data_IF_504652726782
#
_entry.id   IF_504652726782
#
_cell.length_a   1.000
_cell.length_b   1.000
_cell.length_c   1.000
_cell.angle_alpha   90.00
_cell.angle_beta   90.00
_cell.angle_gamma   90.00
#
_symmetry.space_group_name_H-M   'P 1'
#
loop_
_entity.id
_entity.type
_entity.pdbx_description
1 polymer ?
#
# COMPACT_ATOMS: atom_id res chain seq x y z
N UNK A 1 -1.54 -0.92 -21.05
CA UNK A 1 -1.41 0.93 -21.30
C UNK A 1 -0.93 0.97 -19.72
N UNK A 2 0.04 1.77 -20.32
CA UNK A 2 1.21 2.37 -19.54
C UNK A 2 0.00 3.44 -18.42
N UNK A 3 0.64 3.42 -17.37
CA UNK A 3 -0.11 4.08 -15.93
C UNK A 3 0.33 5.79 -16.85
N UNK A 4 -0.95 6.48 -16.54
CA UNK A 4 -1.44 8.01 -16.68
C UNK A 4 -0.57 8.50 -15.43
N UNK A 5 0.47 9.33 -16.08
CA UNK A 5 1.04 10.87 -15.40
C UNK A 5 -0.26 11.87 -14.84
N UNK A 6 -1.21 11.90 -13.81
CA UNK A 6 -2.04 13.40 -13.89
C UNK A 6 -1.47 13.77 -12.59
N UNK A 7 -0.60 14.82 -12.72
CA UNK A 7 -0.45 15.54 -11.54
C UNK A 7 0.55 15.05 -10.44
N UNK A 8 1.41 15.55 -9.62
CA UNK A 8 2.16 15.19 -8.68
C UNK A 8 1.22 15.54 -7.00
N UNK A 9 0.55 14.54 -7.03
CA UNK A 9 -0.31 14.52 -5.49
C UNK A 9 -0.35 12.94 -5.61
N UNK A 10 0.24 11.99 -4.42
CA UNK A 10 0.52 10.81 -4.36
C UNK A 10 -0.57 10.47 -3.59
N UNK A 11 -1.48 10.44 -4.05
CA UNK A 11 -3.35 9.80 -4.34
C UNK A 11 -2.90 8.00 -3.43
N UNK A 12 -3.33 7.88 -2.14
CA UNK A 12 -3.27 6.75 -1.81
C UNK A 12 -4.70 5.59 -2.36
N UNK A 13 -3.95 4.74 -2.89
CA UNK A 13 -5.80 3.78 -3.00
C UNK A 13 -6.49 3.88 -1.75
N UNK A 14 -7.74 3.37 -1.88
CA UNK A 14 -8.70 2.91 -1.04
C UNK A 14 -7.79 2.03 0.05
N UNK A 15 -7.74 1.94 1.08
CA UNK A 15 -7.01 1.03 1.67
C UNK A 15 -5.52 1.00 2.34
N UNK A 16 -4.80 1.71 1.17
CA UNK A 16 -3.64 2.38 1.60
C UNK A 16 -3.04 2.74 2.56
N UNK A 17 -2.04 2.53 3.35
CA UNK A 17 -1.04 3.16 4.19
C UNK A 17 0.22 3.79 3.55
N UNK A 18 0.43 5.15 4.59
CA UNK A 18 2.07 5.30 4.55
C UNK A 18 2.86 4.35 5.52
N UNK A 19 3.55 3.81 5.84
CA UNK A 19 4.27 3.39 6.78
C UNK A 19 6.49 3.68 6.58
N UNK A 20 6.62 3.56 7.70
CA UNK A 20 7.98 3.63 8.18
C UNK A 20 8.59 2.63 8.81
N UNK A 21 9.82 1.51 7.82
CA UNK A 21 10.71 0.50 8.45
C UNK A 21 12.30 1.30 9.01
N UNK A 22 12.79 1.03 9.55
CA UNK A 22 13.88 1.69 10.29
C UNK A 22 15.09 0.65 10.74
N UNK A 23 16.33 1.01 11.28
CA UNK A 23 17.34 0.02 11.69
C UNK A 23 17.16 -0.31 13.28
N UNK A 24 16.33 0.57 14.35
CA UNK A 24 16.01 0.23 15.68
C UNK A 24 14.93 -0.74 15.65
N UNK A 25 14.90 -1.41 16.74
CA UNK A 25 13.76 -2.42 17.41
C UNK A 25 12.73 -1.46 16.98
N UNK A 26 12.24 -0.33 17.54
CA UNK A 26 11.26 0.19 17.06
C UNK A 26 10.51 0.77 15.87
N UNK A 27 11.29 0.38 14.89
CA UNK A 27 10.71 0.63 13.75
C UNK A 27 11.16 -0.57 13.08
N UNK A 28 11.07 -1.72 13.70
CA UNK A 28 11.11 -2.89 13.11
C UNK A 28 12.44 -3.92 12.30
N UNK A 29 13.57 -3.28 12.20
CA UNK A 29 14.68 -3.25 12.30
C UNK A 29 14.89 -4.02 11.00
N UNK A 30 14.30 -2.86 9.90
CA UNK A 30 13.95 -3.41 8.66
C UNK A 30 13.35 -4.54 8.03
N UNK A 31 12.58 -4.98 8.95
CA UNK A 31 11.13 -5.83 9.18
C UNK A 31 9.99 -4.93 8.53
N UNK A 32 9.93 -5.45 7.16
CA UNK A 32 8.44 -4.50 6.86
C UNK A 32 7.31 -5.14 7.60
N UNK A 33 7.31 -6.15 8.01
CA UNK A 33 5.98 -6.55 9.01
C UNK A 33 6.21 -6.26 9.94
N UNK A 34 7.01 -5.51 10.61
CA UNK A 34 7.16 -4.75 12.15
C UNK A 34 7.28 -3.33 11.53
N UNK A 35 6.91 -2.76 10.49
CA UNK A 35 6.87 -1.47 10.11
C UNK A 35 5.69 0.03 10.97
N UNK A 36 6.23 0.41 11.56
CA UNK A 36 5.14 1.40 11.69
C UNK A 36 4.15 2.46 11.28
N UNK A 37 3.26 2.05 10.92
CA UNK A 37 2.17 2.76 10.64
C UNK A 37 1.84 4.38 10.61
N UNK A 38 1.69 5.11 9.88
CA UNK A 38 1.44 6.47 9.91
C UNK A 38 0.23 6.66 9.94
N UNK A 39 -0.30 7.56 10.64
CA UNK A 39 -1.73 8.31 10.60
C UNK A 39 -2.08 9.64 9.85
N UNK A 40 -3.05 10.25 8.98
CA UNK A 40 -3.39 11.01 8.49
C UNK A 40 -3.32 12.12 9.62
N UNK A 41 -2.54 13.29 9.38
CA UNK A 41 -2.89 14.49 10.50
C UNK A 41 -3.87 15.76 10.11
N UNK A 42 -4.44 15.14 8.88
CA UNK A 42 -5.14 16.31 8.90
C UNK A 42 -6.19 15.44 8.13
N UNK A 43 -7.91 16.06 7.86
CA UNK A 43 -8.84 15.24 7.24
C UNK A 43 -8.66 15.01 5.53
N UNK A 44 -7.84 15.89 5.09
CA UNK A 44 -7.62 15.79 3.51
C UNK A 44 -6.39 14.61 3.05
N UNK A 45 -5.72 14.01 3.88
CA UNK A 45 -4.88 12.67 4.06
C UNK A 45 -3.78 12.98 3.13
N UNK A 46 -3.39 14.66 3.30
CA UNK A 46 -1.81 14.87 2.56
C UNK A 46 -0.84 15.01 3.50
N UNK A 47 -0.94 14.43 5.04
CA UNK A 47 -0.08 15.09 6.13
C UNK A 47 -0.23 13.49 6.88
N UNK A 48 0.95 12.98 6.77
CA UNK A 48 1.31 11.59 8.19
C UNK A 48 1.79 11.44 8.49
N UNK A 49 1.61 11.22 10.05
CA UNK A 49 2.57 11.37 11.32
C UNK A 49 2.46 10.03 11.97
N UNK A 50 3.71 9.21 13.00
CA UNK A 50 3.70 8.50 13.52
C UNK A 50 5.07 9.19 14.51
N UNK A 51 4.33 8.76 15.97
CA UNK A 51 5.41 9.47 16.53
C UNK A 51 5.86 7.72 17.10
N UNK A 52 7.44 8.23 17.48
CA UNK A 52 8.26 6.67 17.54
C UNK A 52 9.42 7.07 18.39
N UNK A 53 9.78 6.05 19.64
CA UNK A 53 10.78 5.94 20.50
C UNK A 53 12.02 5.49 19.47
N UNK A 54 13.18 6.44 19.62
CA UNK A 54 14.54 6.05 18.94
C UNK A 54 15.43 5.88 19.94
N UNK A 55 16.51 5.45 19.72
CA UNK A 55 17.83 5.30 20.23
C UNK A 55 18.19 7.18 20.20
N UNK A 56 18.82 7.64 21.78
CA UNK A 56 19.82 8.55 21.69
C UNK A 56 20.95 8.29 21.59
N UNK A 57 21.70 9.63 20.73
CA UNK A 57 23.16 9.42 20.63
C UNK A 57 23.51 8.80 19.71
N UNK A 58 22.58 8.33 18.89
CA UNK A 58 23.20 7.30 17.67
C UNK A 58 22.92 7.64 16.32
N UNK A 59 22.78 7.46 15.03
CA UNK A 59 21.87 7.47 13.71
C UNK A 59 21.28 6.40 13.86
N UNK A 60 19.83 6.98 13.65
CA UNK A 60 18.69 5.80 13.14
C UNK A 60 18.54 6.00 11.64
N UNK A 61 18.44 5.13 10.74
CA UNK A 61 18.46 5.14 9.23
C UNK A 61 16.91 4.26 9.09
N UNK A 62 15.99 5.02 8.19
CA UNK A 62 14.87 4.69 7.73
C UNK A 62 14.21 5.05 6.06
N UNK A 63 13.17 3.93 6.17
CA UNK A 63 12.52 4.19 4.94
C UNK A 63 11.04 4.12 4.84
N UNK A 64 10.59 5.31 4.08
CA UNK A 64 8.75 5.47 3.79
C UNK A 64 8.60 3.96 3.06
N UNK A 65 7.80 3.40 2.76
CA UNK A 65 6.81 2.68 2.01
C UNK A 65 5.13 3.04 2.10
N UNK A 66 4.50 2.79 0.73
CA UNK A 66 2.93 2.44 0.85
C UNK A 66 2.49 1.65 0.49
N UNK A 67 1.33 0.47 1.19
CA UNK A 67 1.50 -0.92 1.54
C UNK A 67 0.26 -0.68 2.05
N UNK A 68 -0.40 -1.97 2.34
CA UNK A 68 -1.56 -2.30 2.91
C UNK A 68 -1.50 -3.44 4.20
N UNK A 69 -1.99 -3.00 5.13
CA UNK A 69 -1.86 -4.08 6.45
C UNK A 69 -3.39 -4.91 6.06
N UNK A 70 -3.01 -5.92 6.17
CA UNK A 70 -4.36 -7.13 6.14
C UNK A 70 -4.52 -7.83 7.22
N UNK A 71 -5.19 -7.60 7.90
CA UNK A 71 -6.09 -8.58 9.34
C UNK A 71 -5.48 -9.81 8.88
N UNK A 72 -5.44 -10.61 9.78
CA UNK A 72 -5.45 -12.29 10.42
C UNK A 72 -7.13 -12.45 10.12
N UNK A 73 -7.42 -13.84 9.40
CA UNK A 73 -8.40 -14.15 9.49
C UNK A 73 -8.71 -15.43 10.79
N UNK A 74 -7.58 -15.38 11.41
CA UNK A 74 -7.72 -16.17 12.43
C UNK A 74 -7.69 -15.18 13.52
N UNK A 75 -8.32 -15.34 14.96
CA UNK A 75 -8.02 -14.29 16.13
C UNK A 75 -6.81 -14.79 16.84
N UNK A 76 -5.93 -13.46 16.51
CA UNK A 76 -4.80 -13.47 17.58
C UNK A 76 -3.36 -13.99 16.44
N UNK A 77 -4.16 -13.91 15.02
CA UNK A 77 -2.89 -13.79 14.14
C UNK A 77 -2.17 -12.67 13.58
N UNK A 78 -0.88 -12.67 13.26
CA UNK A 78 -0.38 -11.48 12.99
C UNK A 78 -1.55 -10.70 11.72
N UNK A 79 -0.84 -9.88 12.10
CA UNK A 79 -1.56 -8.47 10.61
C UNK A 79 0.06 -8.92 9.71
N UNK A 80 -0.41 -9.47 7.96
CA UNK A 80 -0.02 -9.02 6.86
C UNK A 80 0.37 -7.76 6.49
N UNK A 81 1.47 -7.47 6.03
CA UNK A 81 2.11 -5.81 5.30
C UNK A 81 2.53 -6.40 4.25
N UNK A 82 1.71 -5.79 3.31
CA UNK A 82 2.04 -5.76 1.44
C UNK A 82 2.73 -4.42 1.37
N UNK A 83 3.71 -4.29 0.88
CA UNK A 83 4.13 -3.39 0.21
C UNK A 83 3.78 -3.30 -0.99
N UNK A 84 3.69 -1.90 -1.33
CA UNK A 84 3.58 -1.59 -2.87
C UNK A 84 4.27 -0.62 -3.68
N UNK A 85 5.10 0.22 -2.83
CA UNK A 85 5.84 1.08 -3.30
C UNK A 85 6.58 1.33 -1.99
N UNK A 86 8.39 1.48 -2.87
CA UNK A 86 9.27 1.80 -1.79
C UNK A 86 9.70 3.18 -2.35
N UNK A 87 10.16 4.01 -0.63
CA UNK A 87 11.22 5.36 -1.53
C UNK A 87 12.49 4.43 -1.85
N UNK A 88 12.77 4.39 -3.27
CA UNK A 88 14.38 4.23 -3.46
C UNK A 88 15.65 5.28 -3.86
N UNK A 89 15.34 6.44 -3.41
CA UNK A 89 16.54 7.10 -2.97
C UNK A 89 17.80 6.49 -2.67
N UNK A 90 18.71 6.81 -2.77
CA UNK A 90 20.47 6.02 -3.05
C UNK A 90 20.51 5.66 -1.14
N UNK A 91 20.38 6.60 -0.70
CA UNK A 91 20.50 6.32 0.77
C UNK A 91 19.26 6.50 1.39
N UNK A 92 18.93 5.26 2.69
CA UNK A 92 17.60 5.46 3.49
C UNK A 92 17.87 7.57 4.24
N UNK A 93 16.62 7.32 4.43
CA UNK A 93 17.13 8.80 5.51
C UNK A 93 17.35 8.48 6.64
N UNK A 94 17.70 9.57 7.63
CA UNK A 94 18.70 9.73 8.87
C UNK A 94 18.21 10.43 10.03
N UNK A 95 18.20 9.68 11.37
CA UNK A 95 17.96 10.99 12.33
C UNK A 95 19.03 10.98 13.21
N UNK A 96 19.27 11.26 13.96
CA UNK A 96 19.96 12.15 15.01
C UNK A 96 19.74 12.49 16.21
N UNK A 97 18.74 12.19 17.50
CA UNK A 97 18.18 12.96 17.61
C UNK A 97 19.30 13.76 19.06
N UNK A 98 18.89 14.89 19.21
CA UNK A 98 19.88 15.63 20.43
C UNK A 98 18.77 15.29 21.69
N UNK A 99 17.94 16.11 21.03
CA UNK A 99 16.38 16.09 22.35
C UNK A 99 15.61 15.04 22.55
N UNK A 100 15.27 14.73 23.94
CA UNK A 100 14.26 14.07 24.22
C UNK A 100 13.11 13.80 23.04
N UNK A 101 12.10 15.13 23.10
CA UNK A 101 11.43 15.13 21.82
C UNK A 101 11.60 16.30 20.47
N UNK A 102 11.42 15.76 19.39
CA UNK A 102 11.58 16.88 18.29
C UNK A 102 10.37 15.96 17.44
N UNK A 103 10.19 16.91 16.22
CA UNK A 103 9.53 16.64 15.40
C UNK A 103 10.24 16.97 13.70
N UNK A 104 10.22 15.99 13.07
CA UNK A 104 10.73 15.65 11.58
C UNK A 104 9.79 16.13 10.84
N UNK A 105 10.07 17.04 9.72
CA UNK A 105 9.17 17.61 8.56
C UNK A 105 10.11 16.44 7.74
N UNK A 106 9.70 15.39 6.81
CA UNK A 106 10.71 14.55 5.82
C UNK A 106 10.01 14.79 4.81
N UNK A 107 9.35 16.20 4.63
CA UNK A 107 8.69 16.57 3.13
C UNK A 107 7.92 15.35 2.53
N UNK A 108 8.08 15.42 1.35
CA UNK A 108 7.30 14.28 0.77
C UNK A 108 7.59 12.87 0.37
N UNK A 109 6.81 12.06 0.23
CA UNK A 109 6.95 10.68 0.34
C UNK A 109 7.68 10.61 -1.01
N UNK A 110 9.29 10.01 -1.57
CA UNK A 110 9.55 9.35 -2.64
C UNK A 110 10.16 10.79 -3.21
N UNK A 111 10.16 11.99 -2.49
CA UNK A 111 10.85 13.32 -3.59
C UNK A 111 11.99 13.33 -2.75
N UNK A 112 13.66 13.54 -3.08
CA UNK A 112 14.87 13.79 -2.73
C UNK A 112 15.29 15.02 -3.57
N UNK A 113 15.51 15.81 -2.84
CA UNK A 113 16.08 16.91 -4.00
C UNK A 113 15.69 17.24 -5.16
N UNK A 114 14.36 17.03 -5.14
CA UNK A 114 13.05 17.46 -6.27
C UNK A 114 13.01 15.96 -7.51
N UNK A 115 13.36 14.85 -6.83
CA UNK A 115 13.88 13.78 -7.84
C UNK A 115 12.73 12.68 -7.43
N UNK A 116 11.54 11.91 -7.98
CA UNK A 116 10.66 10.92 -7.57
C UNK A 116 12.14 9.75 -7.84
N UNK A 117 12.05 9.33 -6.62
CA UNK A 117 12.56 7.46 -6.51
C UNK A 117 11.50 7.29 -5.67
N UNK A 118 10.99 6.96 -6.47
CA UNK A 118 10.21 5.46 -6.26
C UNK A 118 10.06 4.04 -7.14
N UNK A 119 9.75 3.11 -6.05
CA UNK A 119 9.75 1.77 -6.99
C UNK A 119 8.84 0.97 -6.47
N UNK A 120 7.96 0.40 -7.11
CA UNK A 120 7.30 -0.97 -6.83
C UNK A 120 7.95 -2.09 -5.45
N UNK A 121 7.19 -2.15 -4.90
CA UNK A 121 7.34 -3.33 -3.73
C UNK A 121 7.88 -4.24 -4.37
N UNK A 122 8.79 -5.13 -4.09
CA UNK A 122 9.02 -6.68 -4.82
C UNK A 122 8.70 -7.29 -3.60
N UNK A 123 8.28 -8.03 -4.26
CA UNK A 123 6.82 -9.11 -4.07
C UNK A 123 7.14 -9.53 -2.46
N UNK A 124 6.27 -8.82 -1.21
CA UNK A 124 6.68 -9.11 -0.34
C UNK A 124 5.40 -10.14 0.86
N UNK A 125 4.79 -10.25 -0.33
CA UNK A 125 4.43 -12.09 -0.14
C UNK A 125 3.98 -12.11 -1.91
N UNK A 126 3.99 -13.52 -2.11
CA UNK A 126 3.76 -14.20 -3.18
C UNK A 126 2.22 -14.43 -3.15
N UNK A 127 1.59 -13.82 -4.06
CA UNK A 127 -0.06 -13.98 -3.90
C UNK A 127 -0.41 -14.41 -5.06
N UNK A 128 -0.36 -15.93 -5.01
CA UNK A 128 -0.49 -16.43 -6.70
C UNK A 128 -1.94 -16.09 -6.86
N UNK A 129 -2.85 -15.30 -7.50
CA UNK A 129 -4.04 -15.60 -8.56
C UNK A 129 -4.23 -16.25 -9.30
N UNK A 130 -4.72 -17.52 -8.69
CA UNK A 130 -5.44 -18.99 -9.25
C UNK A 130 -6.46 -19.30 -10.50
N UNK A 131 -6.96 -18.46 -11.35
CA UNK A 131 -8.06 -18.66 -12.00
C UNK A 131 -8.03 -20.17 -12.75
N UNK A 132 -9.08 -20.84 -12.58
CA UNK A 132 -9.47 -22.05 -13.44
C UNK A 132 -10.62 -22.46 -13.56
N UNK A 133 -10.47 -22.69 -15.14
CA UNK A 133 -11.87 -22.78 -15.72
C UNK A 133 -11.81 -24.23 -15.63
N UNK A 134 -12.47 -25.28 -14.63
CA UNK A 134 -12.60 -26.78 -15.01
C UNK A 134 -13.82 -26.96 -15.64
N UNK A 135 -14.05 -28.06 -16.20
CA UNK A 135 -15.05 -28.77 -17.39
C UNK A 135 -15.44 -29.83 -16.22
N UNK A 136 -16.94 -29.61 -15.68
CA UNK A 136 -17.30 -31.17 -15.22
C UNK A 136 -18.42 -32.42 -15.64
N UNK A 137 -19.40 -31.24 -15.84
CA UNK A 137 -21.03 -31.52 -16.47
C UNK A 137 -20.75 -31.25 -17.89
N UNK A 138 -20.54 -29.62 -17.75
CA UNK A 138 -21.28 -28.65 -18.70
C UNK A 138 -19.88 -27.57 -18.80
N UNK A 139 -19.43 -27.21 -20.03
CA UNK A 139 -18.85 -26.19 -20.42
C UNK A 139 -18.47 -25.02 -18.95
N UNK A 140 -17.56 -24.64 -18.41
CA UNK A 140 -17.28 -23.38 -17.68
C UNK A 140 -17.73 -22.03 -18.18
N UNK A 141 -17.57 -21.86 -19.45
CA UNK A 141 -17.79 -20.56 -20.34
C UNK A 141 -18.95 -21.44 -21.71
N UNK A 142 -19.85 -20.58 -21.53
CA UNK A 142 -20.54 -21.43 -23.08
C UNK A 142 -20.99 -20.09 -23.93
N UNK A 143 -20.54 -19.78 -25.50
CA UNK A 143 -21.21 -19.14 -26.27
C UNK A 143 -22.51 -19.57 -26.85
N UNK A 144 -23.55 -18.49 -26.32
CA UNK A 144 -25.01 -19.43 -26.78
C UNK A 144 -25.43 -18.43 -28.77
N UNK A 145 -24.56 -17.38 -28.76
CA UNK A 145 -24.81 -16.52 -29.98
C UNK A 145 -24.29 -17.60 -31.02
N UNK A 146 -25.13 -17.73 -31.86
CA UNK A 146 -24.87 -18.59 -33.14
C UNK A 146 -23.79 -17.39 -34.04
N UNK A 147 -23.74 -16.52 -33.89
CA UNK A 147 -22.85 -15.15 -34.97
C UNK A 147 -21.67 -15.49 -34.51
N UNK A 148 -21.47 -15.99 -33.53
CA UNK A 148 -19.78 -15.82 -32.59
C UNK A 148 -19.29 -17.63 -32.48
N UNK A 149 -20.12 -18.33 -33.05
CA UNK A 149 -19.77 -19.73 -32.70
C UNK A 149 -18.21 -19.94 -33.17
N UNK A 150 -17.39 -19.19 -34.53
CA UNK A 150 -16.27 -19.44 -34.87
C UNK A 150 -15.23 -18.57 -34.50
N UNK A 151 -15.79 -17.39 -33.39
CA UNK A 151 -15.14 -16.01 -33.21
C UNK A 151 -13.78 -16.66 -32.10
N UNK A 152 -12.73 -16.04 -32.21
CA UNK A 152 -12.07 -16.12 -31.40
C UNK A 152 -12.08 -15.00 -29.95
N UNK A 153 -11.99 -15.74 -28.86
CA UNK A 153 -11.96 -14.69 -27.50
C UNK A 153 -10.79 -14.79 -26.68
N UNK A 154 -10.41 -13.54 -26.14
CA UNK A 154 -9.85 -12.99 -25.09
C UNK A 154 -10.11 -13.17 -23.73
N UNK A 155 -9.89 -13.59 -22.92
CA UNK A 155 -9.93 -13.16 -21.48
C UNK A 155 -9.24 -12.26 -20.99
N UNK A 156 -9.45 -11.02 -20.65
CA UNK A 156 -8.72 -10.39 -19.74
C UNK A 156 -9.57 -10.59 -18.67
N UNK A 157 -8.27 -10.57 -17.52
CA UNK A 157 -8.56 -10.48 -15.81
C UNK A 157 -7.88 -9.65 -15.15
N UNK A 158 -9.11 -8.54 -14.51
CA UNK A 158 -8.89 -7.40 -14.09
C UNK A 158 -9.22 -7.29 -12.62
N UNK A 159 -8.31 -7.04 -11.81
CA UNK A 159 -8.54 -6.72 -10.71
C UNK A 159 -9.49 -5.26 -10.13
N UNK A 160 -10.42 -5.41 -9.80
CA UNK A 160 -11.07 -3.91 -9.57
C UNK A 160 -10.94 -3.99 -8.08
N UNK A 161 -10.82 -2.67 -7.38
CA UNK A 161 -11.01 -2.55 -6.16
C UNK A 161 -12.09 -2.44 -5.46
N UNK A 162 -12.05 -2.61 -3.68
CA UNK A 162 -13.60 -2.56 -3.03
C UNK A 162 -13.68 -1.09 -2.93
N UNK A 163 -14.95 -1.21 -3.81
CA UNK A 163 -15.97 0.30 -3.22
C UNK A 163 -16.50 -0.23 -1.88
N UNK A 164 -15.98 0.87 -0.77
CA UNK A 164 -16.78 1.00 0.17
C UNK A 164 -18.33 1.12 -0.26
N UNK A 165 -19.17 0.43 0.13
CA UNK A 165 -20.68 0.79 -0.10
C UNK A 165 -20.94 1.78 1.05
N UNK A 166 -21.35 3.36 0.39
CA UNK A 166 -21.29 4.82 1.26
C UNK A 166 -22.65 4.14 1.86
N UNK A 167 -23.05 3.29 3.00
CA UNK A 167 -24.52 3.83 3.91
C UNK A 167 -25.40 5.04 3.75
N UNK A 168 -25.79 4.89 3.09
CA UNK A 168 -27.38 5.32 2.42
C UNK A 168 -27.55 6.26 3.53
N UNK A 169 -27.20 7.01 4.22
CA UNK A 169 -27.14 8.21 5.20
C UNK A 169 -29.02 8.17 5.46
N UNK A 170 -29.96 7.54 5.83
CA UNK A 170 -31.63 7.85 6.03
C UNK A 170 -31.93 8.77 6.03
N UNK A 171 -32.31 9.61 4.80
CA UNK A 171 -32.97 10.80 4.99
C UNK A 171 -34.11 11.40 5.65
N UNK A 172 -33.78 12.07 6.56
CA UNK A 172 -34.78 12.67 7.28
C UNK A 172 -35.86 12.99 6.86
N UNK A 173 -37.50 12.86 6.12
CA UNK A 173 -38.34 13.21 5.46
C UNK A 173 -39.55 13.21 6.34
N UNK A 174 -39.80 13.85 7.34
CA UNK A 174 -41.22 14.73 7.75
C UNK A 174 -41.19 15.88 8.66
#
# INVERSE_FOLDING_TARGET
SFPVLENGYLFLNSGEVIAVVGSCETLGSWCHQKAVTLQPAEEDGTLWRATVQVPRGGETKYRYFKGFILESKNAGGPCQVIVSRWETHQLPRSLSPSEPEFVIDDGHFGIHSGIECVDSGWLTCQTEIRLRLHYSVKPPVSITKKKFKKSRFRLKLTLEGFEEDEEESPSSRH
#
